data_IF_083232499655
#
_entry.id   IF_083232499655
#
_cell.length_a   1.000
_cell.length_b   1.000
_cell.length_c   1.000
_cell.angle_alpha   90.00
_cell.angle_beta   90.00
_cell.angle_gamma   90.00
#
_symmetry.space_group_name_H-M   'P 1'
#
loop_
_entity.id
_entity.type
_entity.pdbx_description
1 polymer ?
#
# COMPACT_ATOMS: atom_id res chain seq x y z
N UNK A 1 36.73 10.81 -20.29
CA UNK A 1 36.18 9.42 -21.20
C UNK A 1 34.81 9.80 -20.78
N UNK A 2 33.89 10.40 -21.72
CA UNK A 2 32.26 9.88 -21.67
C UNK A 2 31.65 8.90 -21.70
N UNK A 3 30.75 8.75 -21.15
CA UNK A 3 30.02 7.56 -20.80
C UNK A 3 29.61 7.11 -22.21
N UNK A 4 29.60 6.98 -22.93
CA UNK A 4 29.60 6.43 -24.64
C UNK A 4 30.94 5.88 -24.77
N UNK A 5 32.02 6.70 -24.21
CA UNK A 5 33.02 6.07 -24.67
C UNK A 5 34.00 4.63 -23.82
N UNK A 6 33.33 5.05 -22.48
CA UNK A 6 33.61 3.65 -21.50
C UNK A 6 32.92 2.44 -21.94
N UNK A 7 31.64 2.75 -22.56
CA UNK A 7 30.90 1.51 -23.18
C UNK A 7 31.45 1.35 -24.47
N UNK A 8 31.60 1.65 -25.29
CA UNK A 8 32.36 1.47 -26.46
C UNK A 8 33.80 0.32 -26.36
N UNK A 9 34.63 0.50 -24.76
CA UNK A 9 35.68 0.42 -24.85
C UNK A 9 35.27 -1.30 -24.00
N UNK A 10 33.95 -0.85 -23.03
CA UNK A 10 34.03 -2.34 -22.39
C UNK A 10 33.00 -3.39 -22.99
N UNK A 11 32.05 -2.89 -23.71
CA UNK A 11 30.62 -3.85 -24.10
C UNK A 11 31.14 -4.28 -25.61
N UNK A 12 32.41 -3.80 -26.14
CA UNK A 12 32.26 -4.06 -27.83
C UNK A 12 31.59 -2.90 -28.87
N UNK A 13 32.06 -2.88 -29.61
CA UNK A 13 30.67 -2.48 -31.30
C UNK A 13 29.27 -3.09 -30.75
N UNK A 14 28.49 -2.15 -29.95
CA UNK A 14 27.31 -2.31 -30.09
C UNK A 14 26.41 -2.61 -31.65
N UNK A 15 25.93 -3.63 -31.54
CA UNK A 15 25.82 -4.61 -32.55
C UNK A 15 24.58 -3.52 -33.47
N UNK A 16 24.52 -2.97 -34.21
CA UNK A 16 23.92 -2.05 -35.15
C UNK A 16 22.51 -3.48 -35.57
N UNK A 17 21.65 -4.05 -34.78
CA UNK A 17 20.38 -4.95 -35.11
C UNK A 17 19.82 -3.96 -36.63
N UNK A 18 20.52 -4.56 -37.91
CA UNK A 18 19.74 -3.80 -39.07
C UNK A 18 18.57 -5.03 -39.16
N UNK A 19 17.31 -4.27 -39.40
CA UNK A 19 16.05 -4.93 -40.16
C UNK A 19 14.86 -4.39 -39.53
N UNK A 20 13.73 -3.92 -40.03
CA UNK A 20 12.83 -3.63 -40.05
C UNK A 20 12.00 -2.37 -39.74
N UNK A 21 11.42 -1.50 -40.56
CA UNK A 21 10.71 -0.03 -39.86
C UNK A 21 9.50 -0.51 -38.72
N UNK A 22 9.99 0.29 -37.92
CA UNK A 22 8.84 1.11 -37.22
C UNK A 22 9.67 2.08 -36.41
N UNK A 23 8.79 3.15 -35.89
CA UNK A 23 9.14 4.83 -35.60
C UNK A 23 10.01 4.16 -34.40
N UNK A 24 11.00 3.92 -34.35
CA UNK A 24 12.09 3.72 -32.88
C UNK A 24 12.27 5.12 -32.51
N UNK A 25 11.32 5.85 -31.76
CA UNK A 25 11.96 6.77 -30.36
C UNK A 25 13.27 6.29 -29.77
N UNK A 26 14.16 7.03 -30.24
CA UNK A 26 15.51 6.87 -30.18
C UNK A 26 15.18 6.91 -28.56
N UNK A 27 15.41 5.70 -28.01
CA UNK A 27 15.49 5.20 -26.09
C UNK A 27 16.68 5.86 -26.39
N UNK A 28 17.31 6.55 -24.77
CA UNK A 28 18.33 7.13 -24.35
C UNK A 28 19.21 6.14 -23.66
N UNK A 29 20.28 6.18 -24.55
CA UNK A 29 21.63 5.28 -24.10
C UNK A 29 21.75 4.53 -23.11
N UNK A 30 21.52 5.26 -22.40
CA UNK A 30 21.34 5.39 -20.52
C UNK A 30 20.19 4.17 -20.07
N UNK A 31 19.44 4.18 -21.05
CA UNK A 31 18.02 2.99 -21.02
C UNK A 31 18.61 1.39 -21.44
N UNK A 32 19.27 1.32 -22.38
CA UNK A 32 20.37 0.00 -22.58
C UNK A 32 20.91 -0.27 -21.99
N UNK A 33 21.70 0.66 -20.38
CA UNK A 33 22.47 -0.04 -19.57
C UNK A 33 21.78 -0.71 -19.08
N UNK A 34 22.35 -2.03 -18.20
CA UNK A 34 21.67 -2.33 -16.55
C UNK A 34 22.04 -1.74 -16.13
N UNK A 35 21.04 -1.64 -15.07
CA UNK A 35 21.37 -0.73 -14.06
C UNK A 35 22.90 -0.99 -13.03
N UNK A 36 22.92 -2.64 -12.95
CA UNK A 36 24.75 -2.94 -12.09
C UNK A 36 25.75 -2.12 -13.16
N UNK A 37 25.10 -1.70 -14.30
CA UNK A 37 26.65 -1.13 -15.19
C UNK A 37 26.64 0.35 -15.01
N UNK A 38 25.39 0.75 -15.06
CA UNK A 38 25.23 2.18 -14.51
C UNK A 38 26.34 2.34 -12.76
N UNK A 39 25.85 1.91 -12.05
CA UNK A 39 26.80 1.48 -10.77
C UNK A 39 28.05 1.50 -10.90
N UNK A 40 28.47 0.24 -11.68
CA UNK A 40 30.10 0.07 -11.98
C UNK A 40 30.69 0.83 -12.46
N UNK A 41 30.06 2.00 -13.29
CA UNK A 41 30.35 3.30 -13.86
C UNK A 41 30.63 4.36 -12.83
N UNK A 42 29.75 4.59 -12.25
CA UNK A 42 29.49 5.14 -10.80
C UNK A 42 30.75 5.27 -9.60
N UNK A 43 30.89 3.54 -9.83
CA UNK A 43 32.27 3.37 -8.48
C UNK A 43 33.17 3.52 -9.36
N UNK A 44 33.23 3.16 -10.38
CA UNK A 44 35.00 3.58 -11.03
C UNK A 44 35.42 5.16 -11.15
N UNK A 45 34.04 5.78 -12.09
CA UNK A 45 34.54 7.27 -11.63
C UNK A 45 34.97 7.97 -10.51
N UNK A 46 33.96 7.58 -9.29
CA UNK A 46 34.20 7.96 -7.91
C UNK A 46 35.52 7.88 -7.93
N UNK A 47 35.77 6.41 -7.97
CA UNK A 47 37.84 5.88 -7.40
C UNK A 47 38.65 6.63 -8.32
N UNK A 48 38.40 7.05 -9.40
CA UNK A 48 39.14 7.65 -10.17
C UNK A 48 39.20 9.72 -9.93
N UNK A 49 38.41 10.01 -9.89
CA UNK A 49 38.25 11.56 -9.45
C UNK A 49 38.55 11.60 -7.93
N UNK A 50 37.84 10.77 -6.96
CA UNK A 50 38.39 11.20 -5.64
C UNK A 50 40.01 10.52 -5.72
N UNK A 51 40.66 9.45 -6.30
CA UNK A 51 41.60 8.56 -6.10
C UNK A 51 42.82 10.27 -6.37
N UNK A 52 42.52 10.87 -7.12
CA UNK A 52 43.00 11.55 -8.06
C UNK A 52 43.08 12.94 -7.08
N UNK A 53 42.28 13.12 -6.17
CA UNK A 53 42.26 14.25 -5.22
C UNK A 53 42.40 13.77 -3.83
N UNK A 54 42.66 12.41 -3.43
CA UNK A 54 43.45 12.27 -2.05
C UNK A 54 45.26 12.40 -2.85
N UNK A 55 45.64 11.41 -3.83
CA UNK A 55 47.00 11.80 -3.89
C UNK A 55 47.64 13.13 -4.07
N UNK A 56 46.68 14.48 -5.11
CA UNK A 56 46.99 16.02 -5.17
C UNK A 56 46.91 16.57 -3.39
N UNK A 57 45.97 15.97 -2.66
CA UNK A 57 45.97 16.50 -0.97
C UNK A 57 47.05 15.40 -0.46
N UNK A 58 48.12 14.57 -0.87
CA UNK A 58 49.05 14.14 0.19
C UNK A 58 49.91 14.88 0.49
N UNK A 59 50.59 15.75 -0.42
CA UNK A 59 51.86 16.74 -0.13
C UNK A 59 51.50 17.72 0.95
N UNK A 60 50.23 18.16 0.97
CA UNK A 60 49.92 19.37 1.90
C UNK A 60 49.37 18.70 3.36
N UNK A 61 49.03 17.65 3.05
CA UNK A 61 48.94 16.40 4.50
C UNK A 61 50.67 16.12 5.16
N UNK A 62 51.03 15.64 3.80
CA UNK A 62 52.87 15.36 5.11
C UNK A 62 53.35 16.26 5.68
N UNK A 63 52.90 17.64 4.73
CA UNK A 63 53.84 18.86 5.39
C UNK A 63 53.01 19.34 6.84
N UNK A 64 51.41 19.32 6.50
CA UNK A 64 50.61 20.08 7.72
C UNK A 64 50.93 19.03 8.67
N UNK A 65 51.47 17.87 8.96
CA UNK A 65 51.68 16.87 10.20
C UNK A 65 53.13 17.08 10.78
N UNK A 66 53.97 17.77 10.15
CA UNK A 66 55.14 18.64 10.69
C UNK A 66 55.35 19.72 10.75
N UNK A 67 54.45 20.37 10.11
CA UNK A 67 54.46 21.43 10.78
C UNK A 67 53.41 21.85 11.96
N UNK A 68 52.36 20.80 12.12
CA UNK A 68 51.90 20.90 13.35
C UNK A 68 52.00 20.55 14.44
N UNK A 69 53.13 19.38 14.17
CA UNK A 69 53.89 18.98 15.40
C UNK A 69 55.01 19.98 15.95
N UNK A 70 55.66 20.64 15.25
CA UNK A 70 56.62 22.08 15.50
C UNK A 70 55.72 23.04 16.47
N UNK A 71 54.72 23.26 15.85
CA UNK A 71 53.21 23.89 16.42
C UNK A 71 53.27 23.26 17.61
N UNK A 72 53.14 22.14 18.19
CA UNK A 72 52.43 21.77 19.82
C UNK A 72 53.74 21.98 20.43
N UNK A 73 54.93 21.32 19.98
CA UNK A 73 56.64 21.27 20.45
C UNK A 73 56.91 22.52 20.67
N UNK A 74 56.14 23.73 20.02
CA UNK A 74 56.48 25.30 20.65
C UNK A 74 55.56 25.55 21.47
N UNK A 75 54.47 25.17 21.23
CA UNK A 75 53.36 25.55 22.25
C UNK A 75 54.02 24.94 23.52
N UNK A 76 54.12 23.75 23.75
CA UNK A 76 54.73 23.11 24.88
C UNK A 76 55.81 23.69 25.63
N UNK A 77 57.29 23.84 24.56
CA UNK A 77 57.76 24.82 25.10
C UNK A 77 57.66 26.31 26.02
N UNK A 78 56.32 26.99 25.18
CA UNK A 78 56.14 27.61 25.71
C UNK A 78 55.70 27.85 27.26
N UNK A 79 54.46 27.28 27.31
CA UNK A 79 53.66 26.86 28.31
C UNK A 79 54.83 26.61 29.80
N UNK A 80 55.90 26.32 29.26
CA UNK A 80 56.78 26.24 30.39
C UNK A 80 57.95 27.57 31.14
N UNK A 81 57.71 28.58 30.03
CA UNK A 81 58.14 29.87 30.59
C UNK A 81 57.46 30.65 31.36
N UNK A 82 57.95 31.50 32.00
CA UNK A 82 57.33 32.51 33.20
C UNK A 82 57.71 33.95 32.30
N UNK A 83 56.63 34.81 32.61
CA UNK A 83 56.98 36.57 32.70
C UNK A 83 57.83 37.22 33.75
N UNK A 84 58.74 38.02 33.14
CA UNK A 84 59.74 38.27 34.16
C UNK A 84 58.83 39.32 35.40
N UNK A 85 59.07 38.61 36.67
CA UNK A 85 58.33 38.77 37.96
C UNK A 85 58.95 40.70 38.03
N UNK A 86 59.82 40.87 37.59
CA UNK A 86 60.27 42.17 37.84
C UNK A 86 59.29 43.35 36.77
N UNK A 87 58.59 42.96 35.94
CA UNK A 87 58.19 43.89 35.11
C UNK A 87 56.80 44.41 35.36
N UNK A 88 56.35 45.40 35.16
CA UNK A 88 55.15 46.79 35.95
C UNK A 88 53.79 45.40 35.49
N UNK A 89 53.80 45.04 34.64
CA UNK A 89 52.23 44.19 33.99
C UNK A 89 52.69 42.79 34.19
N UNK A 90 53.16 41.96 34.83
CA UNK A 90 53.69 40.73 34.95
C UNK A 90 52.37 39.89 35.50
N UNK A 91 51.50 40.73 36.32
CA UNK A 91 49.98 39.73 37.00
C UNK A 91 49.28 39.85 35.72
N UNK A 92 49.26 40.43 34.57
CA UNK A 92 48.23 40.82 33.26
C UNK A 92 49.03 39.83 32.48
N UNK A 93 50.53 39.54 32.14
CA UNK A 93 50.76 38.47 31.30
C UNK A 93 50.99 37.27 31.96
N UNK A 94 50.97 37.20 33.61
CA UNK A 94 50.51 36.00 34.12
C UNK A 94 48.87 35.28 33.93
N UNK A 95 47.98 36.30 33.70
CA UNK A 95 46.41 35.85 33.31
C UNK A 95 46.70 36.10 32.09
N UNK A 96 47.35 36.62 31.27
CA UNK A 96 46.89 36.03 29.79
C UNK A 96 47.65 35.07 29.15
N UNK A 97 49.17 34.65 29.66
CA UNK A 97 49.91 33.22 29.69
C UNK A 97 48.99 31.93 30.02
N UNK A 98 47.74 32.52 30.77
CA UNK A 98 47.39 31.08 31.44
C UNK A 98 45.99 30.71 31.14
N UNK A 99 45.57 31.94 30.15
CA UNK A 99 44.61 31.90 29.38
C UNK A 99 44.75 31.83 27.88
N UNK A 100 46.13 31.77 27.16
CA UNK A 100 47.02 31.28 26.28
C UNK A 100 46.91 29.40 26.67
N UNK A 101 47.97 29.26 27.53
CA UNK A 101 48.10 27.65 28.21
C UNK A 101 46.43 26.93 28.16
N UNK A 102 45.49 27.45 28.37
CA UNK A 102 44.76 26.35 28.59
C UNK A 102 43.77 26.28 27.26
N UNK A 103 43.91 27.26 26.35
CA UNK A 103 43.05 27.39 25.16
C UNK A 103 44.12 26.35 24.07
N UNK A 104 45.11 26.58 23.76
CA UNK A 104 46.13 26.13 23.18
C UNK A 104 46.14 24.63 23.29
N UNK A 105 46.67 23.95 24.62
CA UNK A 105 46.77 22.46 24.92
C UNK A 105 45.77 21.44 24.37
N UNK A 106 44.76 22.37 24.56
CA UNK A 106 43.80 21.26 23.03
C UNK A 106 43.96 21.49 22.04
N UNK A 107 44.47 22.32 21.10
CA UNK A 107 44.43 22.79 19.66
C UNK A 107 45.52 21.73 18.88
N UNK A 108 44.93 21.21 17.71
CA UNK A 108 45.47 19.99 17.23
C UNK A 108 45.87 18.98 18.16
N UNK A 109 45.76 18.53 18.84
CA UNK A 109 46.05 17.66 20.03
C UNK A 109 44.85 16.30 19.85
N UNK A 110 44.14 16.44 19.01
CA UNK A 110 43.02 15.47 18.62
C UNK A 110 43.16 15.02 17.11
N UNK A 111 43.83 16.06 16.34
CA UNK A 111 44.18 15.64 14.54
C UNK A 111 45.11 14.69 14.28
N UNK A 112 44.04 13.77 13.92
CA UNK A 112 43.98 12.19 13.65
C UNK A 112 44.67 12.96 11.95
N UNK A 113 45.58 12.55 11.84
CA UNK A 113 46.82 12.37 10.34
C UNK A 113 45.93 11.27 9.79
N UNK A 114 45.45 11.28 8.41
CA UNK A 114 44.96 10.67 7.45
C UNK A 114 46.38 9.68 7.46
N UNK A 115 45.83 8.30 7.42
CA UNK A 115 46.95 7.40 7.70
C UNK A 115 48.08 7.21 6.11
N UNK A 116 48.54 7.89 5.36
CA UNK A 116 48.92 7.81 4.30
C UNK A 116 50.41 6.91 4.67
N UNK A 117 51.54 7.38 5.59
CA UNK A 117 52.54 6.94 6.51
C UNK A 117 52.29 5.38 6.80
N UNK A 118 50.89 4.75 7.12
CA UNK A 118 50.85 3.24 7.18
C UNK A 118 51.01 2.60 6.13
N UNK A 119 50.58 2.66 4.57
CA UNK A 119 50.67 2.33 3.77
C UNK A 119 49.06 2.00 3.34
N UNK A 120 48.13 2.50 4.17
CA UNK A 120 46.38 2.52 3.79
C UNK A 120 46.48 3.82 3.16
N UNK A 121 45.69 3.67 1.73
CA UNK A 121 45.21 4.38 1.07
C UNK A 121 43.78 5.16 2.20
N UNK A 122 43.82 6.37 2.43
CA UNK A 122 42.31 6.78 3.20
C UNK A 122 40.98 6.94 2.11
N UNK A 123 40.17 7.02 2.88
CA UNK A 123 39.42 7.83 1.58
C UNK A 123 39.28 8.98 1.57
N UNK A 124 38.05 9.76 1.05
CA UNK A 124 38.13 10.85 0.75
C UNK A 124 37.29 11.69 1.45
N UNK A 125 36.46 10.65 1.99
CA UNK A 125 36.24 11.21 3.47
C UNK A 125 36.28 11.95 4.37
N UNK A 126 37.02 10.56 4.81
CA UNK A 126 38.15 10.67 5.80
C UNK A 126 39.42 12.47 5.48
N UNK A 127 39.67 11.78 4.42
CA UNK A 127 39.99 13.38 4.09
C UNK A 127 39.52 14.65 4.13
N UNK A 128 38.16 14.36 3.56
CA UNK A 128 37.81 15.73 3.31
C UNK A 128 37.09 15.97 5.29
N UNK A 129 36.89 14.88 6.37
CA UNK A 129 36.69 15.36 7.60
C UNK A 129 38.07 15.87 8.49
N UNK A 130 39.20 15.43 8.19
CA UNK A 130 40.36 15.81 8.64
C UNK A 130 40.65 17.73 8.32
N UNK A 131 40.18 17.41 7.18
CA UNK A 131 40.41 19.48 6.54
C UNK A 131 39.37 20.03 7.64
N UNK A 132 38.30 19.68 7.26
CA UNK A 132 37.29 20.50 8.29
C UNK A 132 37.14 20.54 9.64
N UNK A 133 38.06 19.46 10.52
CA UNK A 133 38.98 19.16 12.13
C UNK A 133 40.20 20.47 12.01
N UNK A 134 40.69 20.40 10.73
CA UNK A 134 42.06 21.36 10.56
C UNK A 134 41.57 23.29 11.13
N UNK A 135 40.72 23.29 10.25
CA UNK A 135 40.07 24.63 9.55
C UNK A 135 39.46 24.83 11.25
N UNK A 136 38.84 24.09 12.04
CA UNK A 136 38.12 24.66 12.80
C UNK A 136 38.97 24.62 14.48
N UNK A 137 40.01 23.66 14.27
CA UNK A 137 41.51 24.47 15.13
C UNK A 137 42.13 25.62 14.75
N UNK A 138 42.39 25.93 13.43
CA UNK A 138 43.04 27.17 12.72
C UNK A 138 41.92 28.65 13.50
N UNK A 139 40.27 28.17 13.64
CA UNK A 139 39.72 29.42 14.08
C UNK A 139 39.87 29.38 15.49
N UNK A 140 40.02 28.32 16.12
CA UNK A 140 40.15 28.36 17.35
C UNK A 140 41.57 28.82 18.14
N UNK A 141 42.71 28.52 17.29
CA UNK A 141 43.78 28.80 17.33
C UNK A 141 44.03 31.03 17.02
N UNK A 142 43.28 31.03 15.95
CA UNK A 142 43.22 32.44 15.36
C UNK A 142 42.40 33.21 16.55
N UNK A 143 41.68 32.63 17.27
CA UNK A 143 40.89 33.34 18.48
C UNK A 143 41.54 34.02 19.53
N UNK A 144 42.67 32.19 19.86
CA UNK A 144 43.35 32.33 20.81
C UNK A 144 44.42 33.42 21.30
N UNK A 145 44.93 33.28 20.03
CA UNK A 145 45.96 34.62 19.55
C UNK A 145 45.26 35.87 19.34
N UNK A 146 44.15 36.05 19.04
CA UNK A 146 43.41 37.69 19.32
C UNK A 146 43.61 38.09 20.97
N UNK A 147 42.62 37.55 21.14
CA UNK A 147 42.75 37.38 23.18
C UNK A 147 43.89 37.44 23.82
N UNK A 148 45.07 37.01 23.44
CA UNK A 148 45.75 37.50 23.55
C UNK A 148 47.20 38.36 23.46
N UNK A 149 46.57 39.27 21.71
CA UNK A 149 47.41 40.09 21.38
C UNK A 149 48.63 40.68 21.82
N UNK A 150 48.58 40.88 23.29
CA UNK A 150 49.82 41.67 23.95
C UNK A 150 50.83 40.31 24.38
N UNK A 151 50.76 39.47 24.30
CA UNK A 151 51.80 38.44 25.08
C UNK A 151 52.92 38.33 24.01
N UNK A 152 53.11 39.23 22.91
CA UNK A 152 54.02 39.56 22.39
C UNK A 152 55.37 40.54 22.57
N UNK A 153 54.54 41.15 23.31
CA UNK A 153 55.33 42.10 23.66
C UNK A 153 56.41 41.54 25.19
N UNK A 154 56.13 40.62 25.88
CA UNK A 154 56.59 39.79 26.78
C UNK A 154 57.40 38.85 26.47
N UNK A 155 57.17 38.39 25.48
CA UNK A 155 57.67 36.74 24.24
C UNK A 155 57.94 36.63 23.49
N UNK A 156 58.73 37.86 22.70
CA UNK A 156 58.65 38.44 21.41
C UNK A 156 59.39 37.41 20.79
N UNK A 157 60.56 36.89 20.50
CA UNK A 157 61.36 36.10 20.00
C UNK A 157 60.07 34.51 19.61
N UNK A 158 59.77 33.94 20.64
CA UNK A 158 58.90 32.85 21.20
C UNK A 158 57.30 33.25 20.35
N UNK A 159 56.61 34.36 20.09
CA UNK A 159 55.24 34.77 19.62
C UNK A 159 55.57 34.77 18.17
N UNK A 160 56.84 35.22 17.66
CA UNK A 160 57.06 35.29 16.16
C UNK A 160 57.04 34.05 15.60
N UNK A 161 57.87 32.92 16.27
CA UNK A 161 57.52 31.48 15.39
C UNK A 161 56.75 31.17 15.57
N UNK A 162 55.68 31.26 16.78
CA UNK A 162 54.27 30.82 16.44
C UNK A 162 53.52 31.72 15.34
N UNK A 163 53.59 32.96 15.44
CA UNK A 163 53.00 33.48 14.41
C UNK A 163 53.06 32.89 12.40
N UNK A 164 54.96 32.55 12.75
CA UNK A 164 54.77 32.30 11.44
C UNK A 164 54.54 30.42 10.93
N UNK A 165 54.51 29.49 12.12
CA UNK A 165 54.04 28.36 11.72
C UNK A 165 52.27 28.19 11.69
N UNK A 166 51.70 28.93 12.77
CA UNK A 166 49.99 29.31 12.50
C UNK A 166 49.94 29.82 10.79
N UNK A 167 50.63 30.42 9.73
CA UNK A 167 50.67 31.11 9.03
C UNK A 167 50.92 30.00 7.69
N UNK A 168 51.92 29.00 8.13
CA UNK A 168 52.61 28.16 7.11
C UNK A 168 51.18 27.13 7.27
N UNK A 169 50.85 26.61 8.36
CA UNK A 169 49.43 25.78 8.56
C UNK A 169 48.17 26.52 7.64
N UNK A 170 48.17 27.51 7.74
CA UNK A 170 46.83 28.27 7.10
C UNK A 170 46.98 28.19 5.82
N UNK A 171 48.45 28.05 5.47
CA UNK A 171 48.72 28.54 3.83
C UNK A 171 48.60 27.12 3.26
N UNK A 172 48.65 25.77 4.03
CA UNK A 172 48.64 24.87 3.64
C UNK A 172 47.28 24.10 3.78
N UNK A 173 46.37 24.71 4.41
CA UNK A 173 44.80 24.31 5.08
C UNK A 173 44.31 25.30 3.63
N UNK A 174 44.87 25.97 2.58
CA UNK A 174 44.02 26.38 2.11
C UNK A 174 44.42 25.67 0.70
N UNK A 175 45.71 25.43 0.82
CA UNK A 175 46.06 24.27 -0.47
C UNK A 175 45.55 22.60 -0.51
N UNK A 176 45.25 22.39 0.63
CA UNK A 176 44.34 20.93 1.09
C UNK A 176 42.98 21.37 0.40
N UNK A 177 42.50 22.66 0.99
CA UNK A 177 40.92 22.81 0.31
C UNK A 177 41.10 23.06 -0.88
N UNK A 178 41.90 23.60 -1.48
CA UNK A 178 42.01 23.72 -3.16
C UNK A 178 42.07 22.49 -3.90
N UNK A 179 43.04 21.59 -3.32
CA UNK A 179 43.25 20.42 -3.48
C UNK A 179 41.72 19.17 -3.73
N UNK A 180 40.83 19.29 -2.58
CA UNK A 180 39.39 18.42 -2.54
C UNK A 180 38.94 19.35 -3.12
N UNK A 181 38.69 20.79 -3.10
CA UNK A 181 37.48 21.40 -3.99
C UNK A 181 36.87 21.14 -5.42
N UNK A 182 37.48 20.47 -5.96
CA UNK A 182 37.22 19.70 -7.46
C UNK A 182 35.86 18.63 -7.17
N UNK A 183 36.61 17.74 -6.20
CA UNK A 183 36.21 16.69 -5.69
C UNK A 183 34.96 16.90 -5.51
N UNK A 184 35.11 17.69 -3.95
CA UNK A 184 33.36 17.85 -3.40
C UNK A 184 32.46 18.43 -3.75
N UNK A 185 32.79 19.30 -5.24
CA UNK A 185 31.84 19.80 -5.78
C UNK A 185 31.06 18.27 -6.93
N UNK A 186 31.85 17.86 -7.01
CA UNK A 186 31.69 16.20 -8.00
C UNK A 186 30.65 15.07 -6.93
N UNK A 187 31.24 15.25 -6.13
CA UNK A 187 30.30 14.51 -4.56
C UNK A 187 29.09 14.97 -4.74
N UNK A 188 28.51 15.95 -4.70
CA UNK A 188 27.20 16.06 -4.69
C UNK A 188 26.26 15.97 -6.16
N UNK A 189 27.39 15.80 -7.27
CA UNK A 189 26.60 14.91 -8.58
C UNK A 189 26.44 13.56 -8.49
N UNK A 190 27.59 12.63 -8.05
CA UNK A 190 27.67 11.10 -7.55
C UNK A 190 26.48 11.02 -6.71
N UNK A 191 26.64 11.87 -5.66
CA UNK A 191 24.88 11.46 -4.46
C UNK A 191 23.52 11.65 -5.17
N UNK A 192 23.55 12.76 -6.39
CA UNK A 192 22.41 12.77 -7.12
C UNK A 192 21.84 11.70 -8.15
N UNK A 193 23.24 11.40 -9.13
CA UNK A 193 23.22 10.06 -10.02
C UNK A 193 22.69 8.89 -8.99
N UNK A 194 23.60 8.40 -8.11
CA UNK A 194 23.16 7.14 -7.12
C UNK A 194 21.54 7.33 -6.70
N UNK A 195 20.74 8.69 -6.18
CA UNK A 195 19.75 8.57 -5.44
C UNK A 195 18.51 8.45 -7.01
N UNK A 196 18.97 8.66 -8.21
CA UNK A 196 18.31 8.60 -9.29
C UNK A 196 18.73 7.03 -9.80
N UNK A 197 19.27 6.52 -9.54
CA UNK A 197 19.75 5.22 -10.25
C UNK A 197 18.99 4.18 -9.09
N UNK A 198 18.69 4.74 -7.68
CA UNK A 198 17.93 3.64 -6.15
C UNK A 198 16.42 4.34 -7.00
N UNK A 199 16.09 5.48 -7.79
CA UNK A 199 15.05 5.88 -7.84
C UNK A 199 14.54 5.00 -8.58
N UNK A 200 15.21 4.64 -9.90
CA UNK A 200 15.00 4.15 -10.82
C UNK A 200 14.69 2.13 -10.82
N UNK A 201 15.30 1.94 -9.59
CA UNK A 201 15.94 0.42 -9.38
C UNK A 201 14.38 0.25 -8.54
N UNK A 202 14.13 1.02 -7.91
CA UNK A 202 12.77 0.73 -7.25
C UNK A 202 11.38 1.03 -7.60
N UNK A 203 11.39 2.03 -8.87
CA UNK A 203 10.69 1.95 -9.91
C UNK A 203 9.98 1.03 -10.62
N UNK A 204 11.42 0.38 -10.91
CA UNK A 204 11.16 -1.22 -11.42
C UNK A 204 10.68 -1.82 -11.18
N UNK A 205 11.14 -2.42 -10.23
CA UNK A 205 10.62 -3.26 -8.87
C UNK A 205 9.43 -3.60 -8.70
N UNK A 206 8.62 -2.20 -8.62
CA UNK A 206 6.89 -1.99 -8.43
C UNK A 206 7.06 -2.38 -9.50
N UNK A 207 6.93 -2.20 -11.00
CA UNK A 207 6.77 -2.22 -12.49
C UNK A 207 6.35 -4.10 -12.56
N UNK A 208 8.04 -4.53 -12.44
CA UNK A 208 7.74 -6.09 -12.09
C UNK A 208 6.67 -6.99 -11.24
N UNK A 209 6.46 -6.34 -10.26
CA UNK A 209 5.44 -6.75 -9.56
C UNK A 209 4.26 -6.11 -9.85
N UNK A 210 3.62 -5.27 -10.50
CA UNK A 210 2.43 -5.21 -10.87
C UNK A 210 2.05 -5.75 -12.29
N UNK A 211 3.24 -6.27 -13.27
CA UNK A 211 3.16 -7.50 -14.35
C UNK A 211 3.46 -8.40 -14.02
N UNK A 212 3.71 -9.12 -13.13
CA UNK A 212 3.07 -10.68 -12.60
C UNK A 212 2.27 -10.53 -11.73
N UNK A 213 1.83 -9.50 -11.27
CA UNK A 213 0.23 -9.39 -10.61
C UNK A 213 -0.92 -10.00 -11.73
N UNK A 214 -0.50 -9.24 -12.86
CA UNK A 214 -1.06 -8.93 -13.76
C UNK A 214 -1.63 -10.21 -14.42
N UNK A 215 -0.78 -10.95 -14.62
CA UNK A 215 -0.49 -12.10 -15.17
C UNK A 215 -1.38 -13.16 -13.96
N UNK A 216 -1.54 -13.08 -12.93
CA UNK A 216 -2.62 -13.98 -12.40
C UNK A 216 -3.94 -13.37 -12.33
N UNK A 217 -3.98 -11.79 -12.32
CA UNK A 217 -5.62 -11.32 -12.44
C UNK A 217 -5.91 -12.02 -14.05
N UNK A 218 -5.28 -11.70 -15.09
CA UNK A 218 -5.81 -12.52 -16.23
C UNK A 218 -5.95 -13.92 -16.53
N UNK A 219 -5.51 -14.44 -15.65
CA UNK A 219 -5.56 -16.25 -15.02
C UNK A 219 -6.99 -16.41 -14.87
N UNK A 220 -7.30 -15.44 -13.96
CA UNK A 220 -8.74 -15.55 -12.33
C UNK A 220 -9.63 -15.33 -13.74
N UNK A 221 -9.16 -14.10 -14.34
CA UNK A 221 -10.52 -13.78 -15.88
C UNK A 221 -10.45 -14.87 -16.65
N UNK A 222 -9.49 -15.32 -16.85
CA UNK A 222 -9.80 -16.46 -18.26
C UNK A 222 -10.55 -17.61 -17.26
N UNK A 223 -10.24 -18.06 -15.99
CA UNK A 223 -10.73 -18.89 -15.57
C UNK A 223 -12.26 -18.69 -15.33
N UNK A 224 -12.65 -17.70 -14.55
CA UNK A 224 -14.17 -16.93 -14.40
C UNK A 224 -15.10 -16.78 -15.83
N UNK A 225 -14.30 -16.36 -16.82
CA UNK A 225 -14.77 -16.21 -17.95
C UNK A 225 -15.60 -18.36 -18.48
N UNK A 226 -13.97 -18.97 -18.19
CA UNK A 226 -14.53 -20.04 -18.84
C UNK A 226 -15.73 -20.69 -17.73
N UNK A 227 -16.09 -20.65 -16.42
CA UNK A 227 -17.26 -21.05 -15.51
C UNK A 227 -18.32 -19.88 -16.15
N UNK A 228 -18.56 -19.14 -15.98
CA UNK A 228 -19.73 -18.16 -17.10
C UNK A 228 -20.21 -18.93 -18.23
N UNK A 229 -19.25 -19.78 -19.43
CA UNK A 229 -19.81 -20.15 -20.47
C UNK A 229 -20.38 -21.29 -19.60
N UNK A 230 -19.82 -22.01 -18.67
CA UNK A 230 -20.02 -23.56 -18.35
C UNK A 230 -21.38 -23.03 -17.77
N UNK A 231 -21.92 -22.02 -17.30
CA UNK A 231 -23.38 -21.72 -16.37
C UNK A 231 -24.21 -21.54 -17.54
N UNK A 232 -23.78 -20.37 -18.79
CA UNK A 232 -24.81 -20.56 -19.63
C UNK A 232 -25.12 -21.06 -20.48
N UNK A 233 -23.70 -22.73 -20.70
CA UNK A 233 -24.32 -23.75 -21.58
C UNK A 233 -25.26 -24.97 -20.85
N UNK A 234 -24.70 -24.60 -19.03
CA UNK A 234 -25.82 -25.64 -18.20
C UNK A 234 -27.37 -24.89 -18.49
N UNK A 235 -27.33 -23.56 -18.16
CA UNK A 235 -28.44 -22.85 -18.45
C UNK A 235 -29.40 -23.55 -19.77
N UNK A 236 -28.92 -23.40 -20.80
CA UNK A 236 -29.19 -23.64 -22.48
C UNK A 236 -29.57 -25.73 -22.32
N UNK A 237 -28.93 -25.95 -21.66
CA UNK A 237 -29.10 -27.17 -21.50
C UNK A 237 -30.62 -27.45 -20.80
N UNK A 238 -30.84 -26.90 -19.78
CA UNK A 238 -31.74 -26.86 -19.10
C UNK A 238 -32.97 -26.37 -19.53
N UNK A 239 -33.29 -25.44 -21.01
CA UNK A 239 -33.84 -25.51 -22.15
C UNK A 239 -35.45 -25.38 -21.51
N UNK A 240 -36.36 -25.57 -22.58
CA UNK A 240 -37.47 -25.46 -22.61
C UNK A 240 -38.48 -25.83 -21.56
N UNK A 241 -37.92 -27.22 -20.98
CA UNK A 241 -38.66 -28.13 -20.09
C UNK A 241 -38.72 -27.32 -18.93
N UNK A 242 -37.10 -26.61 -18.45
CA UNK A 242 -37.39 -26.31 -17.00
C UNK A 242 -38.05 -24.71 -17.12
N UNK A 243 -38.08 -23.80 -18.30
CA UNK A 243 -38.89 -22.77 -18.32
C UNK A 243 -40.34 -22.81 -18.55
N UNK A 244 -40.82 -24.07 -19.61
CA UNK A 244 -42.09 -24.54 -19.66
C UNK A 244 -42.64 -24.80 -17.60
N UNK A 245 -42.13 -25.49 -16.72
CA UNK A 245 -42.51 -25.92 -15.90
C UNK A 245 -42.52 -24.78 -15.08
N UNK A 246 -41.38 -23.98 -14.54
CA UNK A 246 -41.03 -22.63 -14.01
C UNK A 246 -42.36 -21.82 -14.43
N UNK A 247 -42.31 -21.74 -15.93
CA UNK A 247 -44.10 -21.12 -15.91
C UNK A 247 -44.69 -21.06 -15.03
N UNK A 248 -45.55 -22.61 -15.62
CA UNK A 248 -46.31 -23.56 -15.05
C UNK A 248 -46.80 -23.34 -13.58
N UNK A 249 -45.31 -23.08 -12.69
CA UNK A 249 -45.06 -23.27 -11.59
C UNK A 249 -46.00 -21.73 -10.88
N UNK A 250 -45.06 -20.73 -11.90
CA UNK A 250 -45.92 -19.51 -11.11
C UNK A 250 -48.02 -19.26 -11.91
N UNK A 251 -47.84 -19.83 -12.77
CA UNK A 251 -49.04 -19.94 -13.24
C UNK A 251 -49.80 -20.58 -12.06
N UNK A 252 -49.63 -21.69 -11.58
CA UNK A 252 -50.25 -22.93 -10.34
C UNK A 252 -50.15 -21.81 -8.94
N UNK A 253 -49.31 -21.09 -8.88
CA UNK A 253 -49.06 -20.41 -7.28
C UNK A 253 -49.82 -19.15 -7.31
N UNK A 254 -50.32 -18.45 -8.99
CA UNK A 254 -51.25 -17.66 -8.84
C UNK A 254 -52.62 -18.48 -8.87
N UNK A 255 -52.81 -19.52 -9.36
CA UNK A 255 -54.14 -20.31 -9.02
C UNK A 255 -54.23 -20.86 -7.49
N UNK A 256 -53.52 -21.38 -7.33
CA UNK A 256 -53.36 -21.39 -5.36
C UNK A 256 -53.90 -20.49 -4.60
N UNK A 257 -53.02 -19.20 -4.75
CA UNK A 257 -53.35 -17.93 -3.99
C UNK A 257 -54.61 -17.29 -4.38
N UNK A 258 -55.39 -17.59 -5.77
CA UNK A 258 -56.80 -17.52 -6.40
C UNK A 258 -57.61 -18.14 -5.24
N UNK A 259 -57.82 -19.27 -5.32
CA UNK A 259 -58.58 -20.33 -4.63
C UNK A 259 -58.31 -20.37 -3.12
N UNK A 260 -57.52 -19.90 -2.75
CA UNK A 260 -57.02 -19.65 -1.17
C UNK A 260 -58.16 -18.22 -1.12
N UNK A 261 -58.02 -17.37 -1.52
CA UNK A 261 -58.12 -15.86 -1.22
C UNK A 261 -60.10 -16.09 -1.10
N UNK A 262 -60.84 -16.94 -2.02
CA UNK A 262 -62.11 -17.52 -2.41
C UNK A 262 -62.22 -18.77 -1.52
N UNK A 263 -61.81 -18.98 -0.57
CA UNK A 263 -61.55 -20.44 0.75
C UNK A 263 -61.66 -19.24 1.95
N UNK A 264 -60.76 -18.11 1.79
CA UNK A 264 -60.48 -17.68 2.76
C UNK A 264 -61.45 -16.59 3.33
N UNK A 265 -61.68 -16.04 2.21
CA UNK A 265 -63.35 -14.77 2.07
C UNK A 265 -64.18 -15.53 3.29
N UNK A 266 -65.27 -16.22 3.36
CA UNK A 266 -66.32 -16.94 3.99
C UNK A 266 -65.58 -16.95 5.73
N UNK A 267 -64.45 -17.59 5.70
CA UNK A 267 -64.20 -18.01 6.68
C UNK A 267 -63.78 -16.81 7.82
N UNK A 268 -63.36 -15.93 7.40
CA UNK A 268 -62.39 -15.00 8.52
C UNK A 268 -63.43 -14.32 9.15
N UNK A 269 -64.61 -14.34 9.25
CA UNK A 269 -65.53 -14.10 10.17
C UNK A 269 -65.33 -15.13 11.85
N UNK A 270 -64.96 -16.64 11.17
CA UNK A 270 -64.88 -17.45 12.55
C UNK A 270 -63.87 -17.02 13.14
N UNK A 271 -62.75 -15.76 13.04
CA UNK A 271 -61.57 -15.82 13.93
C UNK A 271 -61.56 -15.70 15.01
N UNK A 272 -62.91 -14.27 14.92
CA UNK A 272 -63.32 -13.82 16.39
C UNK A 272 -64.31 -14.84 17.64
N UNK A 273 -65.30 -15.72 17.01
CA UNK A 273 -65.60 -16.42 17.37
C UNK A 273 -64.62 -17.21 18.14
N UNK A 274 -63.80 -18.28 17.59
CA UNK A 274 -62.94 -19.17 18.18
C UNK A 274 -62.18 -18.50 18.78
N UNK A 275 -61.52 -17.24 19.03
CA UNK A 275 -60.93 -17.03 19.79
C UNK A 275 -61.83 -16.46 20.92
N UNK A 276 -62.80 -16.28 21.00
CA UNK A 276 -63.93 -16.48 21.99
C UNK A 276 -63.98 -18.30 22.79
N UNK A 277 -64.48 -19.00 22.07
CA UNK A 277 -64.48 -20.21 22.47
C UNK A 277 -63.17 -20.60 22.85
N UNK A 278 -62.18 -20.36 22.39
CA UNK A 278 -60.79 -20.51 23.07
C UNK A 278 -60.49 -20.64 24.57
N UNK A 279 -61.01 -19.48 25.19
CA UNK A 279 -61.48 -18.81 26.06
C UNK A 279 -62.20 -19.81 27.49
N UNK A 280 -63.43 -20.88 27.04
CA UNK A 280 -64.15 -21.00 27.45
C UNK A 280 -64.46 -22.82 27.35
N UNK A 281 -63.95 -23.03 25.98
CA UNK A 281 -64.00 -24.31 25.58
C UNK A 281 -63.11 -25.08 26.72
N UNK A 282 -63.83 -26.22 27.67
CA UNK A 282 -63.13 -26.86 28.36
C UNK A 282 -62.10 -27.82 27.45
N UNK A 283 -62.67 -28.36 26.32
CA UNK A 283 -61.58 -29.38 25.55
C UNK A 283 -59.97 -28.90 24.78
N UNK A 284 -59.12 -29.73 25.66
CA UNK A 284 -57.90 -29.43 25.48
C UNK A 284 -57.65 -29.15 23.75
N UNK A 285 -57.96 -30.30 22.63
CA UNK A 285 -58.56 -30.46 21.71
C UNK A 285 -58.97 -29.39 20.85
N UNK A 286 -60.11 -28.86 20.84
CA UNK A 286 -60.74 -28.09 20.04
C UNK A 286 -60.39 -26.40 20.36
N UNK A 287 -59.77 -26.45 21.97
CA UNK A 287 -59.26 -25.38 22.50
C UNK A 287 -57.81 -24.95 21.12
N UNK A 288 -57.23 -26.31 21.06
CA UNK A 288 -55.96 -25.97 20.23
C UNK A 288 -56.52 -25.56 19.23
N UNK A 289 -57.27 -26.37 18.13
CA UNK A 289 -57.96 -25.93 17.25
C UNK A 289 -58.06 -24.47 16.86
N UNK A 290 -58.72 -23.61 17.83
CA UNK A 290 -59.53 -22.56 18.24
C UNK A 290 -58.31 -21.52 18.17
N UNK A 291 -56.98 -21.72 18.57
CA UNK A 291 -56.41 -20.72 19.10
C UNK A 291 -55.30 -21.06 17.83
N UNK A 292 -55.09 -22.36 17.33
CA UNK A 292 -54.09 -22.00 16.21
C UNK A 292 -54.71 -21.52 14.94
N UNK A 293 -56.35 -21.70 14.69
CA UNK A 293 -57.06 -21.02 13.87
C UNK A 293 -57.11 -19.52 13.89
N UNK A 294 -56.98 -18.77 15.36
CA UNK A 294 -57.53 -17.77 15.59
C UNK A 294 -56.09 -16.89 15.34
N UNK A 295 -54.50 -17.43 15.53
CA UNK A 295 -53.55 -17.11 15.82
C UNK A 295 -53.01 -16.79 14.15
N UNK A 296 -53.11 -18.04 13.28
CA UNK A 296 -52.92 -17.87 11.70
C UNK A 296 -53.90 -18.97 11.46
N UNK A 297 -55.32 -18.56 10.83
CA UNK A 297 -56.03 -19.47 10.02
C UNK A 297 -55.16 -20.48 8.80
N UNK A 298 -54.36 -19.54 7.85
CA UNK A 298 -54.11 -20.38 6.58
C UNK A 298 -53.08 -21.54 7.06
N UNK A 299 -52.31 -21.86 8.41
CA UNK A 299 -51.49 -22.85 8.97
C UNK A 299 -52.26 -23.81 9.51
N UNK A 300 -53.37 -23.95 10.22
CA UNK A 300 -54.70 -24.58 10.25
C UNK A 300 -55.13 -24.85 9.30
N UNK A 301 -55.05 -24.42 8.09
CA UNK A 301 -56.25 -25.04 7.10
C UNK A 301 -55.65 -25.67 6.11
N UNK A 302 -54.11 -25.97 6.08
CA UNK A 302 -52.89 -26.87 5.19
C UNK A 302 -51.78 -26.78 5.84
N UNK A 303 -51.93 -27.85 6.76
CA UNK A 303 -50.99 -28.26 7.75
C UNK A 303 -49.41 -29.32 6.83
N UNK A 304 -48.49 -29.37 6.75
CA UNK A 304 -47.82 -30.04 5.61
C UNK A 304 -48.00 -31.23 5.43
N UNK A 305 -49.09 -31.79 6.26
CA UNK A 305 -49.17 -33.29 6.46
C UNK A 305 -50.22 -33.91 6.18
N UNK A 306 -51.93 -33.09 6.48
CA UNK A 306 -53.02 -33.57 6.02
C UNK A 306 -53.93 -31.73 5.87
N UNK A 307 -54.68 -31.93 4.90
CA UNK A 307 -55.32 -30.78 5.95
C UNK A 307 -56.25 -30.82 6.94
N UNK A 308 -56.20 -29.92 7.70
CA UNK A 308 -56.93 -29.86 8.72
C UNK A 308 -58.62 -30.18 9.04
N UNK A 309 -59.04 -30.06 7.66
CA UNK A 309 -60.71 -30.41 7.38
C UNK A 309 -61.03 -30.50 8.20
N UNK A 310 -61.15 -32.01 8.62
CA UNK A 310 -61.46 -32.79 9.60
C UNK A 310 -61.42 -32.18 11.07
N UNK A 311 -60.60 -31.58 11.70
CA UNK A 311 -60.24 -30.62 12.83
C UNK A 311 -60.90 -29.32 12.54
N UNK A 312 -60.96 -28.98 11.72
CA UNK A 312 -61.77 -27.41 11.40
C UNK A 312 -63.11 -28.01 10.78
N UNK A 313 -63.66 -28.90 11.11
CA UNK A 313 -65.46 -29.07 11.03
C UNK A 313 -65.93 -30.03 12.31
N UNK A 314 -64.91 -30.23 13.20
CA UNK A 314 -64.85 -30.52 14.33
C UNK A 314 -65.02 -29.14 15.13
N UNK A 315 -64.48 -28.27 15.28
CA UNK A 315 -64.46 -26.91 15.81
C UNK A 315 -65.92 -26.18 15.26
N UNK A 316 -66.12 -26.32 13.76
CA UNK A 316 -67.27 -25.42 13.41
C UNK A 316 -68.38 -26.45 13.77
N UNK A 317 -68.63 -27.57 14.13
CA UNK A 317 -69.82 -27.95 14.43
C UNK A 317 -70.21 -27.78 16.11
N UNK A 318 -69.03 -27.52 16.83
CA UNK A 318 -68.96 -27.01 18.38
C UNK A 318 -69.36 -25.74 18.22
N UNK A 319 -69.00 -25.01 17.50
CA UNK A 319 -69.88 -23.59 17.60
C UNK A 319 -70.70 -23.31 17.07
N UNK A 320 -71.56 -24.25 16.05
CA UNK A 320 -72.77 -24.57 15.68
C UNK A 320 -73.64 -24.86 16.99
N UNK A 321 -73.41 -25.73 17.93
CA UNK A 321 -74.16 -26.28 18.76
C UNK A 321 -74.03 -25.59 20.11
N UNK A 322 -72.83 -24.68 20.62
CA UNK A 322 -72.27 -24.04 21.94
C UNK A 322 -72.16 -22.80 21.83
N UNK A 323 -72.72 -22.06 20.38
CA UNK A 323 -72.02 -20.63 20.05
C UNK A 323 -73.48 -19.35 20.15
N UNK A 324 -74.34 -19.91 20.68
CA UNK A 324 -75.64 -18.76 20.65
C UNK A 324 -75.46 -17.81 21.33
N UNK A 325 -74.53 -17.59 22.12
CA UNK A 325 -74.25 -16.36 23.44
C UNK A 325 -73.15 -15.66 23.06
N UNK A 326 -72.41 -15.99 21.24
CA UNK A 326 -71.13 -15.69 21.28
C UNK A 326 -71.19 -14.27 20.57
N UNK A 327 -72.54 -13.32 19.86
CA UNK A 327 -72.37 -12.23 19.27
C UNK A 327 -73.87 -11.62 19.22
N UNK A 328 -73.99 -10.79 19.84
CA UNK A 328 -75.39 -9.28 19.90
C UNK A 328 -75.73 -9.48 18.52
N UNK A 329 -75.68 -9.25 17.40
CA UNK A 329 -75.62 -8.97 16.18
C UNK A 329 -75.87 -9.84 15.12
N UNK A 330 -77.51 -9.80 14.89
CA UNK A 330 -78.25 -11.53 13.94
C UNK A 330 -77.73 -10.97 12.97
N UNK A 331 -77.36 -9.78 12.03
CA UNK A 331 -76.75 -9.99 10.99
C UNK A 331 -74.91 -10.67 11.34
N UNK A 332 -74.57 -10.34 11.72
CA UNK A 332 -72.78 -11.03 11.91
C UNK A 332 -73.27 -12.42 12.38
N UNK A 333 -74.13 -12.86 13.53
CA UNK A 333 -74.42 -13.74 13.58
C UNK A 333 -75.10 -15.35 12.61
N UNK A 334 -75.94 -14.31 11.95
CA UNK A 334 -75.85 -15.48 10.67
C UNK A 334 -74.43 -15.73 9.53
N UNK A 335 -73.81 -14.81 9.40
CA UNK A 335 -72.33 -14.81 8.93
C UNK A 335 -71.76 -15.54 9.43
N UNK A 336 -71.57 -15.50 10.68
CA UNK A 336 -70.70 -16.94 11.23
C UNK A 336 -71.67 -18.35 11.28
N UNK A 337 -72.66 -18.12 11.34
CA UNK A 337 -73.32 -20.00 11.42
C UNK A 337 -73.55 -19.96 9.71
N UNK A 338 -74.11 -19.03 8.76
CA UNK A 338 -73.79 -19.83 7.47
C UNK A 338 -72.34 -20.23 7.05
N UNK A 339 -71.18 -19.43 7.72
CA UNK A 339 -69.95 -20.27 7.49
C UNK A 339 -69.50 -21.05 7.80
N UNK A 340 -69.64 -21.30 9.14
CA UNK A 340 -69.64 -22.53 10.26
C UNK A 340 -70.74 -23.60 9.66
N UNK A 341 -71.86 -23.87 9.17
CA UNK A 341 -72.47 -24.36 8.36
C UNK A 341 -71.89 -25.01 7.15
N UNK A 342 -71.06 -24.22 6.15
CA UNK A 342 -70.68 -24.45 4.80
C UNK A 342 -69.51 -25.48 5.34
N UNK A 343 -68.45 -25.12 6.53
CA UNK A 343 -67.60 -25.83 7.18
C UNK A 343 -68.14 -27.42 6.94
N UNK A 344 -69.46 -27.19 8.48
CA UNK A 344 -69.40 -28.39 8.87
C UNK A 344 -70.09 -28.96 8.22
N UNK A 345 -70.68 -28.71 7.00
CA UNK A 345 -71.61 -29.48 6.19
C UNK A 345 -70.76 -30.26 5.01
N UNK A 346 -69.56 -29.89 4.77
CA UNK A 346 -68.33 -30.06 3.77
C UNK A 346 -68.73 -29.53 2.48
N UNK A 347 -69.26 -28.25 2.76
CA UNK A 347 -69.28 -27.34 1.34
C UNK A 347 -67.88 -26.90 0.92
N UNK A 348 -66.91 -26.58 1.89
CA UNK A 348 -65.57 -26.42 1.80
C UNK A 348 -64.67 -27.51 1.00
N UNK A 349 -65.09 -28.75 0.96
CA UNK A 349 -64.40 -29.86 0.81
C UNK A 349 -63.69 -29.96 -0.47
N UNK A 350 -64.99 -29.18 -1.39
CA UNK A 350 -63.90 -29.87 -2.99
C UNK A 350 -62.86 -28.37 -3.02
N UNK A 351 -63.14 -27.57 -2.70
CA UNK A 351 -62.26 -26.45 -2.29
C UNK A 351 -60.87 -26.19 -1.70
N UNK A 352 -60.74 -27.64 -0.77
CA UNK A 352 -59.78 -28.14 -0.02
C UNK A 352 -59.26 -28.93 -0.77
N UNK A 353 -59.97 -29.61 -1.22
CA UNK A 353 -59.32 -30.93 -2.40
C UNK A 353 -58.49 -30.41 -3.50
N UNK A 354 -59.49 -29.55 -4.13
CA UNK A 354 -58.22 -28.90 -5.49
C UNK A 354 -57.02 -27.91 -4.77
N UNK A 355 -57.18 -27.48 -3.57
CA UNK A 355 -55.67 -26.82 -3.06
C UNK A 355 -54.75 -27.73 -2.54
N UNK A 356 -55.32 -29.09 -2.42
CA UNK A 356 -54.29 -29.80 -2.08
C UNK A 356 -53.59 -30.76 -3.54
N UNK A 357 -54.17 -30.64 -4.70
CA UNK A 357 -54.38 -31.31 -5.80
C UNK A 357 -52.83 -30.43 -6.21
N UNK A 358 -53.22 -28.57 -6.30
CA UNK A 358 -52.12 -28.06 -6.76
C UNK A 358 -51.19 -27.76 -5.86
N UNK A 359 -51.22 -27.84 -4.44
CA UNK A 359 -49.90 -28.62 -3.71
C UNK A 359 -49.11 -29.45 -3.88
N UNK A 360 -49.70 -31.09 -4.27
CA UNK A 360 -48.99 -31.68 -5.14
C UNK A 360 -48.09 -31.49 -6.39
N UNK A 361 -49.31 -30.92 -6.93
CA UNK A 361 -48.95 -30.31 -8.52
C UNK A 361 -47.39 -29.61 -8.02
N UNK A 362 -47.48 -28.69 -7.30
CA UNK A 362 -46.60 -27.35 -7.16
C UNK A 362 -45.15 -28.13 -6.71
N UNK A 363 -45.38 -29.13 -5.67
CA UNK A 363 -43.82 -29.88 -5.35
C UNK A 363 -43.36 -30.61 -6.71
N UNK A 364 -44.28 -31.57 -7.37
CA UNK A 364 -43.94 -31.92 -8.67
C UNK A 364 -43.10 -31.02 -9.74
N UNK A 365 -44.02 -29.72 -10.16
CA UNK A 365 -43.10 -28.28 -10.47
C UNK A 365 -41.90 -28.17 -10.09
N UNK A 366 -41.86 -28.31 -8.77
CA UNK A 366 -40.81 -27.50 -7.83
C UNK A 366 -39.69 -28.46 -8.37
N UNK A 367 -39.61 -29.37 -8.30
CA UNK A 367 -38.57 -30.49 -8.59
C UNK A 367 -37.99 -30.52 -9.82
N UNK A 368 -39.21 -30.21 -10.84
CA UNK A 368 -38.59 -29.95 -12.05
C UNK A 368 -37.82 -28.69 -12.58
N UNK A 369 -38.47 -27.81 -11.88
CA UNK A 369 -38.08 -26.27 -12.04
C UNK A 369 -36.57 -26.03 -11.17
N UNK A 370 -36.41 -26.34 -10.06
CA UNK A 370 -35.57 -25.92 -9.31
C UNK A 370 -34.04 -26.50 -10.12
N UNK A 371 -33.78 -26.74 -11.09
CA UNK A 371 -31.89 -26.99 -11.72
C UNK A 371 -32.28 -25.93 -12.46
N UNK A 372 -33.20 -25.45 -13.15
CA UNK A 372 -33.29 -24.20 -14.02
C UNK A 372 -33.13 -23.10 -13.07
N UNK A 373 -33.75 -23.14 -11.50
CA UNK A 373 -33.81 -21.83 -11.14
C UNK A 373 -32.23 -21.90 -10.59
N UNK A 374 -31.86 -23.02 -10.18
CA UNK A 374 -30.17 -22.94 -9.25
C UNK A 374 -29.37 -22.33 -10.76
N UNK A 375 -29.62 -23.40 -11.92
CA UNK A 375 -28.45 -22.87 -12.68
C UNK A 375 -28.23 -21.26 -12.92
N UNK A 376 -29.90 -20.86 -12.65
CA UNK A 376 -29.95 -19.01 -13.23
C UNK A 376 -29.18 -18.33 -12.20
N UNK A 377 -29.31 -18.82 -10.98
CA UNK A 377 -28.46 -17.91 -9.94
C UNK A 377 -27.14 -18.26 -9.91
N UNK A 378 -26.59 -19.19 -10.82
CA UNK A 378 -25.44 -19.44 -10.58
C UNK A 378 -24.17 -19.34 -11.94
N UNK A 379 -25.32 -18.25 -12.86
CA UNK A 379 -25.07 -17.43 -13.59
C UNK A 379 -24.46 -16.48 -13.30
N UNK A 380 -25.63 -16.04 -12.48
CA UNK A 380 -26.06 -14.64 -11.91
C UNK A 380 -24.83 -14.18 -11.42
N UNK A 381 -24.27 -15.55 -10.84
CA UNK A 381 -23.66 -15.51 -9.25
C UNK A 381 -22.20 -15.22 -10.41
N UNK A 382 -21.64 -16.05 -11.57
CA UNK A 382 -20.58 -16.25 -11.85
C UNK A 382 -20.21 -14.94 -13.03
N UNK A 383 -21.68 -14.45 -13.34
CA UNK A 383 -21.26 -13.16 -14.23
C UNK A 383 -20.97 -11.89 -13.95
N UNK A 384 -21.48 -12.13 -12.28
CA UNK A 384 -21.09 -10.73 -11.35
C UNK A 384 -19.81 -10.73 -11.09
N UNK A 385 -19.15 -11.96 -10.78
CA UNK A 385 -18.06 -12.55 -10.30
C UNK A 385 -16.96 -11.94 -11.63
N UNK A 386 -17.15 -12.50 -12.85
CA UNK A 386 -16.39 -12.08 -13.99
C UNK A 386 -16.35 -10.51 -14.33
N UNK A 387 -17.35 -10.03 -14.04
CA UNK A 387 -17.50 -8.59 -14.52
C UNK A 387 -16.72 -8.03 -13.32
N UNK A 388 -16.77 -8.05 -12.21
CA UNK A 388 -16.01 -7.60 -11.20
C UNK A 388 -14.36 -7.69 -11.51
N UNK A 389 -14.29 -8.90 -11.31
CA UNK A 389 -12.60 -9.42 -11.97
C UNK A 389 -12.09 -8.66 -12.83
N UNK A 390 -12.92 -8.23 -14.07
CA UNK A 390 -12.23 -7.38 -15.36
C UNK A 390 -12.11 -6.07 -15.08
N UNK A 391 -13.33 -5.51 -13.88
CA UNK A 391 -13.11 -4.16 -13.71
C UNK A 391 -11.43 -3.36 -13.14
N UNK A 392 -10.77 -4.93 -12.45
CA UNK A 392 -10.21 -5.58 -11.69
C UNK A 392 -9.19 -5.38 -12.21
N UNK A 393 -8.89 -6.14 -13.54
CA UNK A 393 -8.00 -6.01 -14.04
C UNK A 393 -8.02 -4.63 -14.73
N UNK A 394 -8.47 -3.80 -15.24
CA UNK A 394 -9.02 -2.57 -15.87
C UNK A 394 -8.04 -1.60 -15.10
N UNK A 395 -8.26 -2.03 -13.82
CA UNK A 395 -7.46 -0.61 -12.65
C UNK A 395 -6.63 -0.89 -12.57
N UNK A 396 -5.91 -2.50 -12.30
CA UNK A 396 -4.19 -3.05 -12.33
C UNK A 396 -4.14 -2.74 -13.63
N UNK A 397 -4.25 -2.60 -14.92
CA UNK A 397 -4.26 -2.02 -15.86
C UNK A 397 -3.36 -0.73 -16.39
N UNK A 398 -4.32 0.24 -15.92
CA UNK A 398 -4.73 1.79 -15.67
C UNK A 398 -2.92 2.06 -14.59
N UNK A 399 -2.91 1.41 -13.24
CA UNK A 399 -2.31 1.69 -12.12
C UNK A 399 -0.80 0.76 -13.08
N UNK A 400 -0.55 0.03 -13.50
CA UNK A 400 0.91 -0.70 -14.61
C UNK A 400 0.85 0.92 -15.57
N UNK A 401 0.32 1.22 -16.27
CA UNK A 401 0.42 2.24 -17.25
C UNK A 401 1.28 3.98 -16.69
N UNK A 402 0.28 4.22 -15.04
CA UNK A 402 0.57 5.24 -14.73
C UNK A 402 2.44 4.91 -13.58
N UNK A 403 2.43 3.76 -13.39
CA UNK A 403 4.12 3.30 -13.04
C UNK A 403 4.67 3.53 -14.18
N UNK A 404 4.71 2.72 -15.11
CA UNK A 404 5.83 2.68 -16.22
C UNK A 404 5.76 4.11 -16.78
N UNK A 405 4.76 5.05 -16.85
CA UNK A 405 5.10 6.60 -16.66
C UNK A 405 6.08 7.31 -16.03
N UNK A 406 5.68 7.13 -14.50
CA UNK A 406 6.98 7.42 -13.86
C UNK A 406 8.39 6.63 -13.85
N UNK A 407 8.59 5.54 -14.49
CA UNK A 407 9.53 4.69 -14.46
C UNK A 407 10.21 5.68 -15.39
N UNK A 408 9.66 6.12 -16.88
CA UNK A 408 10.24 6.48 -17.37
C UNK A 408 10.69 8.02 -16.93
N UNK A 409 9.93 8.52 -16.23
CA UNK A 409 10.50 9.96 -16.08
C UNK A 409 11.67 9.95 -14.93
N UNK A 410 11.94 8.53 -13.90
CA UNK A 410 13.17 8.26 -13.12
C UNK A 410 14.48 7.92 -14.12
N UNK A 411 13.93 7.25 -15.28
CA UNK A 411 15.22 6.82 -16.58
C UNK A 411 15.54 8.50 -16.93
N UNK A 412 14.40 9.23 -17.11
CA UNK A 412 15.21 10.67 -18.00
C UNK A 412 15.94 11.04 -16.44
N UNK A 413 15.25 11.49 -15.59
CA UNK A 413 15.96 11.79 -14.60
C UNK A 413 17.55 11.66 -14.45
N UNK A 414 18.20 10.36 -14.36
CA UNK A 414 19.21 9.35 -14.39
C UNK A 414 19.81 9.81 -15.54
N UNK A 415 19.04 9.59 -16.90
CA UNK A 415 20.59 9.77 -17.77
C UNK A 415 20.57 11.12 -17.94
N UNK A 416 19.94 12.83 -17.56
CA UNK A 416 20.09 14.04 -17.18
C UNK A 416 21.12 14.26 -16.17
N UNK A 417 21.17 13.40 -15.44
CA UNK A 417 22.15 13.37 -14.02
C UNK A 417 23.88 12.65 -14.61
N UNK A 418 23.65 11.55 -15.53
CA UNK A 418 24.64 10.79 -15.97
C UNK A 418 25.08 11.58 -16.78
N UNK A 419 24.56 12.72 -17.72
CA UNK A 419 24.99 13.34 -19.17
C UNK A 419 26.00 14.54 -18.09
N UNK A 420 24.96 14.86 -17.40
CA UNK A 420 26.10 16.31 -16.50
C UNK A 420 27.76 15.75 -15.89
N UNK A 421 27.74 14.31 -15.25
CA UNK A 421 29.17 13.79 -14.90
C UNK A 421 29.86 13.34 -16.09
N UNK A 422 29.20 13.30 -17.26
CA UNK A 422 30.68 13.26 -18.42
C UNK A 422 30.55 13.64 -19.51
N UNK A 423 30.27 15.23 -18.96
CA UNK A 423 30.81 16.75 -19.76
C UNK A 423 29.86 16.41 -21.17
N UNK A 424 29.35 15.77 -21.55
CA UNK A 424 28.35 15.80 -22.73
C UNK A 424 27.24 15.81 -22.19
N UNK A 425 26.16 16.67 -22.22
CA UNK A 425 25.09 17.17 -22.94
C UNK A 425 24.31 15.40 -24.19
N UNK A 426 23.98 14.70 -23.56
CA UNK A 426 23.21 13.57 -24.00
C UNK A 426 22.07 14.45 -24.64
N UNK A 427 22.24 14.56 -25.81
CA UNK A 427 21.09 14.89 -26.60
C UNK A 427 20.36 13.63 -26.87
N UNK A 428 18.64 14.17 -25.84
CA UNK A 428 17.91 13.45 -25.83
C UNK A 428 16.87 13.91 -26.72
N UNK A 429 16.53 12.91 -27.81
CA UNK A 429 15.79 13.81 -28.89
C UNK A 429 13.93 13.31 -28.60
#
# INVERSE_FOLDING_TARGET
>A
MGLLDYLKRKVGPLKETGGGQSEAVAEPAAIRLGLEEVERFLAEREREEFGEAIEKARDPIERLENEVMELRQGIEGFSRKEPDSGHRFYKIASQMKQGFDSRSAKLFVSLGFPGFAKGKKPSFLEVTEFQERLLKDLQTFSKTALDNKYLPEFFKDDTAEFSLLAKRISALAVELDAALAPARKRQLVFSGCRKALEKVSSSKARVNELEEGLGYSRERVGEAGKNAEACKKRMAELGERGAGANQELVELRARKNRLFAELMRPLSVLRRPFRKLERVCPDKELKKIFRDYSSNPWNSLLSDSVPDAPRLRKACKFLLESGEELEKDEKVLGKIRSAAESVAGGACSPLLADLEELNQQEKELEKDAAPLIEARKNQEIAGKELEALKKQLEGDGEALKQRRKELKAAELELAEKLSGLAGAKVALA
#
